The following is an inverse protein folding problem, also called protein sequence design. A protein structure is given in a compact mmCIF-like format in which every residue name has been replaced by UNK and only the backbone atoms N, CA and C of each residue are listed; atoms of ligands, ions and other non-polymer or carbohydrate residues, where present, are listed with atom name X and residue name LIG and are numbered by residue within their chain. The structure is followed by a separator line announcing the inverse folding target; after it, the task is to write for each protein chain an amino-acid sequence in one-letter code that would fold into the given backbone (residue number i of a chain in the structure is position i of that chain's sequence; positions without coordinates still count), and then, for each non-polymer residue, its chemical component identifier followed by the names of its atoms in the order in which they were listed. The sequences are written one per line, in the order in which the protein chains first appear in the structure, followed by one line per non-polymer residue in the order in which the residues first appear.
data_IF_052431925159
#
_entry.id   IF_052431925159
#
_cell.length_a   1.000
_cell.length_b   1.000
_cell.length_c   1.000
_cell.angle_alpha   90.00
_cell.angle_beta   90.00
_cell.angle_gamma   90.00
#
_symmetry.space_group_name_H-M   'P 1'
#
loop_
_entity.id
_entity.type
_entity.pdbx_description
1 polymer ?
#
# COMPACT_ATOMS: atom_id res chain seq x y z
N UNK A 1 4.79 3.06 -8.04
CA UNK A 1 5.29 2.79 -6.72
C UNK A 1 5.25 3.90 -5.66
N UNK A 2 4.88 3.28 -4.14
CA UNK A 2 4.61 3.92 -3.39
C UNK A 2 5.91 4.66 -2.30
N UNK A 3 5.56 5.89 -2.43
CA UNK A 3 6.89 6.47 -1.31
C UNK A 3 5.93 6.71 -0.26
N UNK A 4 6.57 6.27 1.20
CA UNK A 4 6.07 6.78 2.60
C UNK A 4 7.02 7.77 2.81
N UNK A 5 7.33 9.02 3.66
CA UNK A 5 7.88 9.94 3.98
C UNK A 5 7.55 9.93 5.78
N UNK A 6 8.46 9.88 6.83
CA UNK A 6 7.83 10.01 7.50
C UNK A 6 8.47 10.52 8.75
N UNK A 7 8.37 11.63 9.96
CA UNK A 7 9.06 12.03 10.62
C UNK A 7 9.90 11.27 11.85
N UNK A 8 10.80 11.62 12.52
CA UNK A 8 11.83 10.74 12.93
C UNK A 8 10.79 9.76 14.49
N UNK A 9 11.09 8.41 14.58
CA UNK A 9 11.03 7.82 15.72
C UNK A 9 9.45 7.33 15.54
N UNK A 10 8.84 7.49 14.55
CA UNK A 10 7.58 7.47 14.04
C UNK A 10 7.12 5.85 14.15
N UNK A 11 6.46 5.03 14.88
CA UNK A 11 6.23 3.60 14.82
C UNK A 11 5.51 2.73 13.87
N UNK A 12 5.11 3.31 13.29
CA UNK A 12 3.83 3.56 12.43
C UNK A 12 4.52 2.99 11.23
N UNK A 13 5.82 3.53 10.85
CA UNK A 13 6.87 3.62 9.61
C UNK A 13 7.09 2.04 9.87
N UNK A 14 6.86 1.40 10.58
CA UNK A 14 7.63 -0.42 10.54
C UNK A 14 6.37 -0.98 9.87
N UNK A 15 5.57 -0.64 10.19
CA UNK A 15 4.11 -1.54 10.06
C UNK A 15 3.71 -1.03 8.78
N UNK A 16 4.35 0.02 8.09
CA UNK A 16 3.66 0.27 6.91
C UNK A 16 4.27 -0.33 6.06
N UNK A 17 5.35 -0.11 5.81
CA UNK A 17 6.74 -1.20 5.41
C UNK A 17 6.43 -2.35 5.39
N UNK A 18 5.94 -3.67 6.14
CA UNK A 18 5.43 -4.79 6.16
C UNK A 18 3.93 -4.77 5.23
N UNK A 19 3.10 -4.14 5.78
CA UNK A 19 1.81 -4.34 5.01
C UNK A 19 2.30 -3.97 3.26
N UNK A 20 3.33 -3.43 2.89
CA UNK A 20 3.48 -2.94 1.54
C UNK A 20 4.33 -4.36 1.05
N UNK A 21 5.07 -4.71 1.90
CA UNK A 21 6.09 -6.05 1.75
C UNK A 21 4.95 -7.22 1.48
N UNK A 22 3.80 -7.43 2.08
CA UNK A 22 2.95 -8.04 2.27
C UNK A 22 2.60 -8.28 0.72
N UNK A 23 1.58 -7.29 0.39
CA UNK A 23 1.25 -6.73 -0.53
C UNK A 23 2.10 -6.77 -2.27
N UNK A 24 3.18 -7.19 -2.08
CA UNK A 24 4.40 -7.61 -2.93
C UNK A 24 4.41 -6.31 -3.34
N UNK A 25 4.41 -5.04 -3.33
CA UNK A 25 3.59 -3.73 -4.55
C UNK A 25 5.44 -2.97 -4.15
N UNK A 26 5.89 -2.25 -5.07
CA UNK A 26 7.00 -1.48 -5.07
C UNK A 26 6.68 -0.29 -4.64
N UNK A 27 7.72 -0.46 -3.29
CA UNK A 27 8.02 0.46 -2.25
C UNK A 27 9.16 1.31 -1.89
N UNK A 28 8.98 2.86 -0.99
CA UNK A 28 10.70 2.87 -0.39
C UNK A 28 9.67 4.00 0.73
N UNK A 29 10.44 3.53 2.24
CA UNK A 29 9.62 3.82 3.37
C UNK A 29 11.35 4.96 3.67
N UNK A 30 10.96 6.10 3.79
CA UNK A 30 11.96 7.01 4.47
C UNK A 30 11.83 7.91 5.19
N UNK A 31 12.64 7.94 6.07
CA UNK A 31 12.34 9.34 6.75
C UNK A 31 12.66 10.67 6.54
N UNK A 32 11.45 11.56 6.91
CA UNK A 32 12.08 13.06 6.61
C UNK A 32 12.08 13.93 7.77
N UNK A 33 12.36 15.10 7.89
CA UNK A 33 12.57 16.01 8.24
C UNK A 33 10.84 17.20 8.71
N UNK A 34 10.22 16.37 8.01
CA UNK A 34 8.87 17.17 7.84
C UNK A 34 8.28 16.60 9.48
N UNK A 35 7.59 17.37 9.71
CA UNK A 35 6.85 16.79 10.70
C UNK A 35 5.49 16.17 10.82
N UNK A 36 5.18 15.76 9.73
CA UNK A 36 3.88 15.21 9.19
C UNK A 36 4.69 14.18 8.30
N UNK A 37 3.73 12.98 8.44
CA UNK A 37 3.86 11.76 7.60
C UNK A 37 2.86 11.65 6.07
N UNK A 38 3.68 11.49 4.67
CA UNK A 38 3.49 11.31 3.54
C UNK A 38 3.48 10.49 2.80
N UNK A 39 2.31 10.08 2.08
CA UNK A 39 2.42 8.95 1.18
C UNK A 39 2.46 9.76 -0.61
N UNK A 40 3.36 9.33 -1.04
CA UNK A 40 3.03 9.83 -2.68
C UNK A 40 3.01 8.14 -3.52
N UNK A 41 2.10 8.25 -4.41
CA UNK A 41 2.33 7.23 -5.41
C UNK A 41 2.53 8.10 -6.80
N UNK A 42 3.48 7.81 -7.37
CA UNK A 42 3.68 7.61 -8.62
C UNK A 42 3.72 8.90 -9.33
N UNK A 43 4.20 10.11 -8.08
CA UNK A 43 4.55 11.46 -8.89
C UNK A 43 2.95 12.05 -8.86
N UNK A 44 2.00 11.92 -8.43
CA UNK A 44 0.38 12.19 -8.21
C UNK A 44 0.69 12.64 -6.44
N UNK A 45 -0.65 13.66 -6.42
CA UNK A 45 -0.47 14.37 -4.71
C UNK A 45 -0.54 13.44 -3.93
N UNK A 46 0.36 13.95 -2.94
CA UNK A 46 0.55 12.47 -2.10
C UNK A 46 -0.99 12.77 -0.74
N UNK A 47 -1.32 11.46 0.07
CA UNK A 47 -1.63 11.67 1.53
C UNK A 47 -1.03 12.30 2.71
N UNK A 48 -1.11 12.42 3.07
CA UNK A 48 -0.74 13.71 4.62
C UNK A 48 -1.55 12.58 5.61
N UNK A 49 -0.41 12.40 6.86
CA UNK A 49 -0.87 12.12 7.97
C UNK A 49 -1.16 10.58 8.10
N UNK A 50 -1.26 9.77 9.37
CA UNK A 50 -1.05 8.69 9.67
C UNK A 50 -2.15 8.04 9.22
N UNK A 51 -3.18 8.74 9.88
CA UNK A 51 -4.74 8.19 9.36
C UNK A 51 -5.28 8.32 8.06
N UNK A 52 -4.58 8.87 7.46
CA UNK A 52 -4.89 8.95 5.70
C UNK A 52 -4.13 8.37 5.27
N UNK A 53 -2.67 7.98 4.97
CA UNK A 53 -2.04 6.75 4.94
C UNK A 53 -3.07 5.85 5.38
N UNK A 54 -3.18 5.20 6.74
CA UNK A 54 -3.98 3.97 6.73
C UNK A 54 -4.86 3.32 6.19
N UNK A 55 -5.98 4.69 5.68
CA UNK A 55 -6.87 4.42 4.69
C UNK A 55 -6.88 4.39 3.64
N UNK A 56 -5.49 5.04 2.83
CA UNK A 56 -4.84 4.92 1.46
C UNK A 56 -4.48 3.10 1.64
N UNK A 57 -4.00 2.58 2.68
CA UNK A 57 -2.85 0.76 2.80
C UNK A 57 -4.29 0.08 2.33
N UNK A 58 -5.22 0.53 3.57
CA UNK A 58 -6.63 -0.10 3.48
C UNK A 58 -7.47 -0.53 2.42
N UNK A 59 -7.68 0.64 1.42
CA UNK A 59 -8.33 0.47 0.40
C UNK A 59 -7.75 0.14 -0.69
N UNK A 60 -6.30 0.46 -0.57
CA UNK A 60 -5.49 -0.68 -1.70
C UNK A 60 -5.41 -2.48 -1.21
N UNK A 61 -5.12 -2.67 -0.07
CA UNK A 61 -5.38 -3.77 0.14
C UNK A 61 -6.68 -4.53 -0.26
N UNK A 62 -7.65 -3.80 -0.23
CA UNK A 62 -9.00 -4.28 -0.62
C UNK A 62 -8.92 -4.45 -2.24
N UNK A 63 -8.47 -3.57 -2.98
CA UNK A 63 -8.34 -3.33 -4.11
C UNK A 63 -7.26 -4.97 -5.23
N UNK A 64 -6.43 -4.74 -4.29
CA UNK A 64 -5.71 -5.92 -5.04
C UNK A 64 -6.35 -7.35 -4.56
N UNK A 65 -6.88 -7.41 -3.55
CA UNK A 65 -8.03 -8.73 -3.27
C UNK A 65 -8.72 -8.92 -4.03
N UNK A 66 -9.65 -7.92 -4.32
CA UNK A 66 -11.00 -8.05 -5.44
C UNK A 66 -10.27 -8.21 -6.39
N UNK A 67 -9.29 -7.67 -7.40
CA UNK A 67 -8.56 -7.62 -8.58
C UNK A 67 -8.39 -9.52 -8.77
N UNK A 68 -7.60 -9.88 -7.67
CA UNK A 68 -7.18 -11.22 -7.58
C UNK A 68 -8.05 -12.64 -7.67
N UNK A 69 -8.96 -12.03 -7.35
CA UNK A 69 -10.58 -12.63 -6.53
C UNK A 69 -11.50 -12.66 -8.43
N UNK A 70 -11.24 -11.51 -8.59
CA UNK A 70 -11.59 -11.67 -10.39
C UNK A 70 -11.19 -11.88 -11.30
N UNK A 71 -10.50 -12.55 -10.96
CA UNK A 71 -9.40 -13.21 -11.69
C UNK A 71 -8.85 -15.23 -11.79
N UNK A 72 -9.18 -15.55 -10.63
CA UNK A 72 -9.37 -16.42 -9.75
C UNK A 72 -10.05 -17.71 -10.27
N UNK A 73 -11.55 -16.83 -10.85
CA UNK A 73 -12.78 -17.54 -11.01
C UNK A 73 -13.14 -17.52 -12.33
N UNK A 74 -11.74 -17.48 -13.28
CA UNK A 74 -11.10 -17.27 -14.81
C UNK A 74 -10.89 -18.68 -14.90
N UNK A 75 -10.07 -19.44 -14.42
CA UNK A 75 -9.01 -20.52 -14.78
C UNK A 75 -10.22 -21.96 -14.11
N UNK A 76 -11.04 -21.86 -13.66
CA UNK A 76 -11.69 -23.47 -13.85
C UNK A 76 -11.91 -23.70 -15.08
N UNK A 77 -10.40 -24.39 -15.20
CA UNK A 77 -10.81 -25.32 -16.65
C UNK A 77 -12.01 -25.90 -16.59
N UNK A 78 -12.66 -25.75 -17.57
CA UNK A 78 -13.83 -26.97 -18.27
C UNK A 78 -13.08 -27.94 -18.50
N UNK A 79 -12.90 -28.86 -17.58
CA UNK A 79 -12.39 -30.11 -17.69
C UNK A 79 -14.19 -31.20 -17.90
N UNK A 80 -14.49 -30.43 -19.28
CA UNK A 80 -15.32 -31.59 -20.05
C UNK A 80 -14.63 -32.95 -20.28
N UNK A 81 -15.06 -33.87 -18.96
CA UNK A 81 -14.94 -35.59 -19.36
C UNK A 81 -16.33 -36.24 -19.64
#
# INVERSE_FOLDING_TARGET
MIIIKHPKDLSQASEWKERLEKMTVPHLVLESSKPVAELVENNRNGVIGIEAINTFLNQYEKDLKGWNQDRCDKWFFDESD
#
